data_IF_609005592040
#
_entry.id   IF_609005592040
#
_cell.length_a   1.000
_cell.length_b   1.000
_cell.length_c   1.000
_cell.angle_alpha   90.00
_cell.angle_beta   90.00
_cell.angle_gamma   90.00
#
_symmetry.space_group_name_H-M   'P 1'
#
loop_
_entity.id
_entity.type
_entity.pdbx_description
1 polymer ?
#
# COMPACT_ATOMS: atom_id res chain seq x y z
N UNK A 1 32.01 7.83 60.91
CA UNK A 1 32.09 6.38 60.11
C UNK A 1 33.07 6.30 59.05
N UNK A 2 34.27 6.05 58.35
CA UNK A 2 35.05 6.15 57.35
C UNK A 2 34.11 5.53 56.48
N UNK A 3 33.83 5.98 55.40
CA UNK A 3 33.18 5.04 54.08
C UNK A 3 33.81 3.33 53.75
N UNK A 4 33.79 2.15 53.50
CA UNK A 4 34.45 1.40 53.35
C UNK A 4 34.81 1.84 51.84
N UNK A 5 36.43 1.07 51.63
CA UNK A 5 36.70 1.08 50.62
C UNK A 5 36.28 0.44 49.34
N UNK A 6 35.95 0.69 48.23
CA UNK A 6 35.30 0.69 46.80
C UNK A 6 36.19 -0.46 46.12
N UNK A 7 35.87 -1.62 45.82
CA UNK A 7 36.76 -2.57 45.28
C UNK A 7 37.24 -1.90 43.46
N UNK A 8 38.28 -2.09 43.33
CA UNK A 8 38.26 -1.72 41.77
C UNK A 8 37.21 -2.02 41.01
N UNK A 9 36.53 -3.09 40.84
CA UNK A 9 35.49 -3.70 39.85
C UNK A 9 34.69 -3.00 40.14
N UNK A 10 34.48 -2.82 41.37
CA UNK A 10 32.83 -1.92 41.57
C UNK A 10 33.07 -0.53 41.18
N UNK A 11 34.29 0.24 40.91
CA UNK A 11 34.28 1.48 40.30
C UNK A 11 34.34 1.47 39.21
N UNK A 12 35.01 0.20 38.33
CA UNK A 12 33.99 0.08 36.75
C UNK A 12 32.71 0.00 36.46
N UNK A 13 32.61 -0.81 37.21
CA UNK A 13 30.89 -1.11 36.92
C UNK A 13 29.91 0.13 37.11
N UNK A 14 30.52 0.95 38.34
CA UNK A 14 29.58 2.57 38.54
C UNK A 14 29.98 3.15 37.48
N UNK A 15 31.14 3.01 36.67
CA UNK A 15 31.61 3.88 35.88
C UNK A 15 30.51 3.91 34.53
N UNK A 16 30.31 2.56 34.34
CA UNK A 16 29.60 2.60 33.56
C UNK A 16 27.63 2.14 33.45
N UNK A 17 27.51 2.57 34.75
CA UNK A 17 25.98 2.38 34.97
C UNK A 17 25.68 4.01 34.85
N UNK A 18 24.66 4.06 33.65
CA UNK A 18 23.87 5.10 33.36
C UNK A 18 23.05 5.59 34.04
N UNK A 19 22.99 6.89 34.13
CA UNK A 19 22.45 7.68 36.05
C UNK A 19 20.84 7.01 35.77
N UNK A 20 20.67 6.34 37.05
CA UNK A 20 19.35 6.26 37.10
C UNK A 20 18.31 7.02 36.93
N UNK A 21 17.84 7.16 36.26
CA UNK A 21 17.22 8.23 35.54
C UNK A 21 15.04 7.76 36.44
N UNK A 22 15.11 8.40 37.27
CA UNK A 22 14.02 8.11 38.53
C UNK A 22 12.57 8.24 37.71
N UNK A 23 12.29 8.34 36.43
CA UNK A 23 11.23 9.20 36.09
C UNK A 23 10.28 7.96 35.25
N UNK A 24 8.99 8.39 35.65
CA UNK A 24 8.37 7.22 35.40
C UNK A 24 8.21 6.74 33.88
N UNK A 25 7.91 5.43 33.45
CA UNK A 25 7.43 4.96 31.70
C UNK A 25 6.80 5.89 30.97
N UNK A 26 5.39 6.38 31.60
CA UNK A 26 4.74 7.98 31.03
C UNK A 26 5.79 9.31 31.02
N UNK A 27 6.18 9.45 31.78
CA UNK A 27 7.41 10.51 31.59
C UNK A 27 8.50 10.62 30.75
N UNK A 28 9.22 9.35 31.05
CA UNK A 28 10.09 9.08 29.93
C UNK A 28 9.61 8.67 28.31
N UNK A 29 8.38 8.35 27.64
CA UNK A 29 7.86 8.71 26.67
C UNK A 29 7.24 10.35 26.25
N UNK A 30 6.58 10.76 26.92
CA UNK A 30 7.15 12.66 27.01
C UNK A 30 7.99 12.93 26.78
N UNK A 31 8.93 12.87 27.32
CA UNK A 31 10.19 13.41 27.33
C UNK A 31 10.92 12.45 25.43
N UNK A 32 10.69 11.40 25.27
CA UNK A 32 11.00 11.15 24.05
C UNK A 32 10.23 11.90 22.99
N UNK A 33 9.16 12.22 22.76
CA UNK A 33 8.19 12.62 22.45
C UNK A 33 8.76 13.63 21.80
N UNK A 34 8.87 14.72 22.73
CA UNK A 34 9.50 16.01 23.02
C UNK A 34 10.40 16.59 24.27
N UNK A 35 11.81 16.85 24.21
CA UNK A 35 12.45 16.83 24.99
C UNK A 35 12.66 18.99 24.64
N UNK A 36 12.16 19.64 25.89
CA UNK A 36 12.24 20.87 25.73
C UNK A 36 13.20 21.38 26.11
N UNK A 37 14.51 20.81 27.09
CA UNK A 37 15.68 20.98 26.92
C UNK A 37 16.92 21.69 25.97
N UNK A 38 16.35 19.83 24.82
CA UNK A 38 17.77 20.35 24.01
C UNK A 38 16.60 20.55 22.59
N UNK A 39 15.05 20.92 23.01
CA UNK A 39 14.65 21.36 21.69
C UNK A 39 13.88 20.03 21.09
N UNK A 40 14.35 19.08 21.02
CA UNK A 40 14.53 17.79 20.39
C UNK A 40 13.02 16.93 20.18
N UNK A 41 12.68 16.73 18.52
CA UNK A 41 11.64 15.35 18.84
C UNK A 41 12.04 14.43 18.19
N UNK A 42 11.40 13.50 19.08
CA UNK A 42 11.59 11.63 18.58
C UNK A 42 13.06 11.51 18.69
N UNK A 43 13.41 12.30 19.79
CA UNK A 43 15.13 12.09 20.09
C UNK A 43 16.31 12.88 19.24
N UNK A 44 15.74 13.83 18.37
CA UNK A 44 16.51 14.40 17.79
C UNK A 44 16.22 15.94 17.25
N UNK A 45 17.44 16.55 16.89
CA UNK A 45 16.87 17.91 17.05
C UNK A 45 16.45 18.58 15.69
N UNK A 46 15.43 19.60 15.38
CA UNK A 46 15.29 20.12 14.38
C UNK A 46 15.49 19.71 13.26
N UNK A 47 17.11 20.56 13.06
CA UNK A 47 18.47 20.75 12.30
C UNK A 47 18.80 19.37 11.68
N UNK A 48 18.78 18.35 12.41
CA UNK A 48 18.65 16.52 12.08
C UNK A 48 17.67 16.22 11.01
N UNK A 49 16.52 16.44 11.54
CA UNK A 49 15.16 16.21 11.15
C UNK A 49 15.37 17.20 9.55
N UNK A 50 15.60 18.11 9.49
CA UNK A 50 15.50 18.75 8.77
C UNK A 50 16.62 18.17 7.47
N UNK A 51 18.13 18.13 8.04
CA UNK A 51 18.54 17.32 7.28
C UNK A 51 18.22 16.19 6.48
N UNK A 52 18.02 15.37 7.53
CA UNK A 52 17.12 13.87 6.86
C UNK A 52 16.19 13.77 6.13
N UNK A 53 15.55 14.59 6.26
CA UNK A 53 14.02 14.67 5.44
C UNK A 53 14.51 15.59 3.83
N UNK A 54 15.42 16.45 3.63
CA UNK A 54 15.90 16.75 2.94
C UNK A 54 16.65 16.04 1.85
N UNK A 55 17.72 15.63 2.29
CA UNK A 55 18.22 13.79 2.21
C UNK A 55 17.49 12.98 1.42
N UNK A 56 16.41 12.52 2.10
CA UNK A 56 15.42 11.54 1.69
C UNK A 56 14.19 12.22 0.58
N UNK A 57 14.00 13.22 0.22
CA UNK A 57 13.18 14.17 -0.71
C UNK A 57 14.09 13.95 -1.60
N UNK A 58 15.12 14.28 -1.71
CA UNK A 58 16.06 14.60 -3.00
C UNK A 58 16.14 12.91 -3.22
N UNK A 59 16.30 11.92 -2.52
CA UNK A 59 16.68 10.27 -2.92
C UNK A 59 15.71 10.06 -3.35
N UNK A 60 14.34 10.48 -2.68
CA UNK A 60 13.82 9.50 -3.39
C UNK A 60 12.65 10.21 -4.51
N UNK A 61 13.36 11.58 -4.63
CA UNK A 61 12.94 12.28 -5.99
C UNK A 61 13.70 11.32 -7.38
N UNK A 62 15.08 11.41 -7.13
CA UNK A 62 15.95 10.73 -7.99
C UNK A 62 15.34 9.34 -8.40
N UNK A 63 14.90 8.55 -6.85
CA UNK A 63 14.80 7.13 -7.45
C UNK A 63 13.15 6.91 -8.47
N UNK A 64 12.33 8.12 -7.90
CA UNK A 64 11.54 7.98 -8.93
C UNK A 64 11.24 8.57 -10.14
N UNK A 65 12.30 9.70 -10.47
CA UNK A 65 12.71 10.05 -11.65
C UNK A 65 13.44 8.56 -12.60
N UNK A 66 13.96 7.94 -12.03
CA UNK A 66 14.52 6.56 -12.50
C UNK A 66 13.49 5.90 -13.26
N UNK A 67 12.87 5.75 -12.06
CA UNK A 67 11.61 4.88 -12.37
C UNK A 67 10.42 5.14 -13.49
N UNK A 68 10.46 6.55 -13.56
CA UNK A 68 9.79 7.10 -14.14
C UNK A 68 10.15 7.09 -16.06
N UNK A 69 11.59 7.40 -16.01
CA UNK A 69 12.58 7.34 -17.01
C UNK A 69 12.51 5.74 -17.95
N UNK A 70 13.16 5.22 -16.91
CA UNK A 70 12.70 3.22 -16.94
C UNK A 70 11.01 2.89 -17.73
N UNK A 71 10.11 3.35 -17.30
CA UNK A 71 8.86 3.52 -17.41
C UNK A 71 8.62 3.99 -18.74
N UNK A 72 9.20 5.28 -18.73
CA UNK A 72 8.94 5.97 -20.21
C UNK A 72 9.95 5.25 -21.49
N UNK A 73 11.01 4.67 -21.32
CA UNK A 73 11.80 3.75 -22.53
C UNK A 73 11.00 2.54 -22.66
N UNK A 74 10.28 2.11 -21.85
CA UNK A 74 9.89 0.97 -21.97
C UNK A 74 8.42 1.06 -22.79
N UNK A 75 7.60 2.32 -22.41
CA UNK A 75 6.10 2.69 -23.41
C UNK A 75 6.82 2.75 -24.78
N UNK A 76 7.80 2.91 -24.52
CA UNK A 76 8.70 3.08 -26.10
C UNK A 76 8.69 1.98 -27.16
N UNK A 77 9.19 0.87 -26.34
CA UNK A 77 9.06 -0.25 -26.92
C UNK A 77 7.47 -1.07 -27.25
N UNK A 78 6.17 -0.41 -27.06
CA UNK A 78 5.01 -0.96 -27.21
C UNK A 78 4.67 0.00 -28.56
N UNK A 79 3.56 -0.95 -29.00
CA UNK A 79 2.88 -0.46 -30.12
C UNK A 79 1.33 -0.09 -29.27
N UNK A 80 0.86 1.68 -29.95
CA UNK A 80 -0.56 2.03 -29.57
C UNK A 80 -1.46 0.73 -29.84
N UNK A 81 -1.81 0.18 -31.17
CA UNK A 81 -2.41 -0.17 -31.59
C UNK A 81 -2.56 -1.35 -31.63
N UNK A 82 -1.30 -2.34 -30.77
CA UNK A 82 -1.86 -3.93 -30.69
C UNK A 82 -1.09 -4.18 -29.55
N UNK A 83 -1.46 -5.33 -28.94
CA UNK A 83 -0.33 -6.05 -27.98
C UNK A 83 0.44 -6.01 -27.96
N UNK A 84 1.73 -6.59 -27.53
CA UNK A 84 3.07 -6.38 -27.76
C UNK A 84 3.17 -8.19 -27.76
N UNK A 85 2.43 -9.01 -26.80
CA UNK A 85 2.71 -10.75 -26.80
C UNK A 85 1.10 -10.70 -27.21
N UNK A 86 0.62 -11.80 -28.15
CA UNK A 86 -0.30 -12.29 -28.54
C UNK A 86 -0.66 -13.98 -28.63
N UNK A 87 -1.54 -14.00 -28.39
CA UNK A 87 -2.14 -15.88 -28.55
C UNK A 87 -1.27 -16.42 -27.99
N UNK A 88 -0.11 -17.46 -28.79
CA UNK A 88 1.25 -18.53 -28.01
C UNK A 88 1.85 -17.31 -27.42
N UNK A 89 2.37 -16.41 -27.79
CA UNK A 89 3.25 -15.81 -26.72
C UNK A 89 3.06 -15.12 -25.99
N UNK A 90 1.26 -15.07 -25.34
CA UNK A 90 0.79 -14.54 -24.12
C UNK A 90 0.14 -15.53 -23.43
N UNK A 91 0.12 -15.72 -21.97
CA UNK A 91 -0.33 -16.58 -21.32
C UNK A 91 -1.88 -17.08 -21.35
N UNK A 92 -2.77 -16.38 -22.38
CA UNK A 92 -3.77 -16.57 -22.57
C UNK A 92 -4.16 -17.75 -23.57
N UNK A 93 -2.92 -17.71 -24.50
CA UNK A 93 -2.72 -18.57 -25.29
C UNK A 93 -3.81 -18.66 -26.49
N UNK A 94 -4.07 -19.41 -27.52
CA UNK A 94 -4.43 -19.39 -28.68
C UNK A 94 -5.90 -19.40 -28.77
N UNK A 95 -6.76 -20.15 -27.45
CA UNK A 95 -7.90 -20.49 -27.12
C UNK A 95 -8.74 -19.59 -26.86
N UNK A 96 -9.84 -18.95 -26.88
CA UNK A 96 -10.17 -17.47 -26.75
C UNK A 96 -11.49 -18.25 -25.26
N UNK A 97 -11.67 -17.54 -24.69
CA UNK A 97 -12.79 -17.64 -23.56
C UNK A 97 -14.17 -17.14 -24.02
N UNK A 98 -14.88 -17.79 -23.77
CA UNK A 98 -16.56 -18.13 -23.78
C UNK A 98 -16.97 -17.52 -22.66
N UNK A 99 -17.84 -16.15 -22.84
CA UNK A 99 -18.70 -15.32 -21.61
C UNK A 99 -19.66 -15.72 -21.79
N UNK A 100 -20.68 -15.36 -21.01
CA UNK A 100 -22.35 -15.71 -21.38
C UNK A 100 -23.46 -14.28 -20.80
N UNK A 101 -24.38 -14.03 -21.18
CA UNK A 101 -25.42 -12.78 -20.42
C UNK A 101 -26.50 -13.65 -19.97
N UNK A 102 -27.09 -12.86 -19.56
CA UNK A 102 -26.64 -11.72 -18.38
C UNK A 102 -26.51 -12.34 -17.17
N UNK A 103 -25.26 -11.45 -16.83
CA UNK A 103 -24.94 -11.75 -15.65
C UNK A 103 -24.98 -11.60 -13.98
N UNK A 104 -25.05 -12.53 -12.84
CA UNK A 104 -25.51 -12.48 -11.62
C UNK A 104 -25.36 -11.09 -11.22
N UNK A 105 -26.65 -10.31 -10.23
CA UNK A 105 -26.15 -9.30 -8.76
C UNK A 105 -24.71 -9.26 -8.50
N UNK A 106 -24.38 -8.27 -8.27
CA UNK A 106 -23.26 -7.88 -7.39
C UNK A 106 -23.18 -8.76 -6.61
N UNK A 107 -24.02 -8.93 -5.45
CA UNK A 107 -24.08 -10.01 -4.48
C UNK A 107 -23.69 -11.24 -4.47
N UNK A 108 -23.94 -11.90 -6.03
CA UNK A 108 -23.69 -13.51 -5.91
C UNK A 108 -22.27 -13.40 -7.79
N UNK A 109 -21.41 -12.65 -7.73
CA UNK A 109 -20.59 -12.64 -8.93
C UNK A 109 -20.21 -14.12 -9.05
N UNK A 110 -19.80 -14.36 -8.15
CA UNK A 110 -19.15 -16.01 -7.84
C UNK A 110 -20.12 -17.18 -9.31
N UNK A 111 -21.32 -16.88 -8.77
CA UNK A 111 -22.33 -18.10 -9.49
C UNK A 111 -22.48 -17.74 -10.78
N UNK A 112 -22.42 -18.81 -11.76
CA UNK A 112 -22.49 -18.95 -13.19
C UNK A 112 -24.14 -19.31 -12.99
N UNK A 113 -25.12 -19.67 -12.21
CA UNK A 113 -26.30 -19.91 -11.88
C UNK A 113 -27.47 -19.07 -12.41
N UNK A 114 -28.06 -19.11 -13.47
CA UNK A 114 -29.17 -18.36 -13.28
C UNK A 114 -30.43 -19.44 -12.80
N UNK A 115 -31.17 -18.80 -11.62
CA UNK A 115 -32.05 -19.34 -11.22
C UNK A 115 -33.19 -18.37 -11.27
N UNK A 116 -34.27 -18.42 -11.62
CA UNK A 116 -35.62 -17.87 -11.65
C UNK A 116 -37.32 -18.43 -11.71
N UNK A 117 -38.31 -17.73 -10.98
CA UNK A 117 -39.80 -18.30 -10.87
C UNK A 117 -39.97 -17.54 -12.37
N UNK A 118 -40.19 -18.28 -13.21
CA UNK A 118 -41.53 -17.74 -14.19
C UNK A 118 -42.77 -17.02 -13.93
N UNK A 119 -42.75 -17.19 -13.02
CA UNK A 119 -44.69 -16.84 -12.57
C UNK A 119 -44.71 -15.51 -11.43
N UNK A 120 -42.66 -15.45 -11.09
CA UNK A 120 -43.19 -14.05 -10.44
C UNK A 120 -42.71 -12.97 -11.59
N UNK A 121 -42.95 -11.90 -11.47
CA UNK A 121 -42.16 -10.89 -12.82
C UNK A 121 -40.40 -10.49 -11.98
N UNK A 122 -40.69 -9.99 -10.64
CA UNK A 122 -39.67 -9.46 -10.00
C UNK A 122 -38.90 -10.04 -9.64
N UNK A 123 -38.72 -11.66 -10.05
CA UNK A 123 -37.71 -12.71 -9.85
C UNK A 123 -37.24 -12.98 -10.97
N UNK A 124 -37.36 -12.83 -12.71
CA UNK A 124 -37.14 -12.50 -13.47
C UNK A 124 -36.61 -11.52 -14.11
N UNK A 125 -36.93 -10.40 -14.09
CA UNK A 125 -37.29 -8.76 -14.19
C UNK A 125 -35.87 -8.66 -13.89
N UNK A 126 -35.14 -8.69 -12.92
CA UNK A 126 -33.58 -8.76 -13.08
C UNK A 126 -32.72 -9.18 -14.13
N UNK A 127 -32.60 -10.41 -14.47
CA UNK A 127 -31.92 -10.73 -15.48
C UNK A 127 -32.43 -10.46 -16.90
N UNK A 128 -33.73 -9.45 -17.06
CA UNK A 128 -34.14 -9.07 -18.17
C UNK A 128 -33.44 -7.53 -18.42
N UNK A 129 -33.65 -6.68 -17.04
CA UNK A 129 -33.03 -5.42 -16.89
C UNK A 129 -31.33 -5.65 -17.78
N UNK A 130 -30.74 -6.39 -16.73
CA UNK A 130 -29.51 -6.75 -17.34
C UNK A 130 -29.47 -7.45 -18.13
N UNK A 131 -29.76 -8.00 -19.27
CA UNK A 131 -29.95 -8.08 -20.68
C UNK A 131 -30.80 -6.98 -21.21
N UNK A 132 -31.36 -6.35 -21.06
CA UNK A 132 -32.02 -5.02 -21.82
C UNK A 132 -30.69 -4.10 -21.43
N UNK A 133 -29.96 -3.58 -20.47
CA UNK A 133 -28.69 -3.13 -20.74
C UNK A 133 -27.89 -3.21 -21.30
N UNK A 134 -27.41 -4.76 -21.20
CA UNK A 134 -25.94 -5.04 -22.30
C UNK A 134 -26.55 -4.94 -23.72
N UNK A 135 -28.14 -4.78 -23.85
CA UNK A 135 -28.21 -5.13 -25.22
C UNK A 135 -28.86 -3.38 -25.76
N UNK A 136 -28.89 -2.21 -25.11
CA UNK A 136 -28.84 -0.78 -25.46
C UNK A 136 -28.02 -0.31 -26.56
N UNK A 137 -26.74 -0.62 -26.24
CA UNK A 137 -25.67 -0.36 -27.28
C UNK A 137 -25.59 -1.07 -28.96
N UNK A 138 -26.57 -2.11 -28.98
CA UNK A 138 -26.70 -2.69 -30.00
C UNK A 138 -28.06 -2.18 -30.66
N UNK A 139 -28.91 -1.80 -30.07
CA UNK A 139 -30.57 -1.23 -30.46
C UNK A 139 -30.13 -0.47 -31.63
N UNK A 140 -29.54 0.80 -31.19
CA UNK A 140 -29.28 1.88 -32.43
C UNK A 140 -28.32 1.43 -33.35
N UNK A 141 -28.18 1.41 -34.74
CA UNK A 141 -27.37 1.62 -35.69
C UNK A 141 -26.36 2.78 -35.45
N UNK A 142 -25.07 2.77 -35.32
CA UNK A 142 -24.41 3.47 -35.49
C UNK A 142 -24.20 4.07 -37.05
#
# INVERSE_FOLDING_TARGET
MPKPVEEPFDQFQQYYRSPKDNKSTTESFKLFLWNPAEGAIFGRTPSSWSKIGTFYMIFYCVLAALVAVCMWVFFQTLDPRTPKWQLDQSLIGTNPGLGFRPLPSEDNVESTLIWYKGTEEKNYKQWTDALDKFLEDYRTPG
#
